data_IF_716233433732
#
_entry.id   IF_716233433732
#
_cell.length_a   1.000
_cell.length_b   1.000
_cell.length_c   1.000
_cell.angle_alpha   90.00
_cell.angle_beta   90.00
_cell.angle_gamma   90.00
#
_symmetry.space_group_name_H-M   'P 1'
#
loop_
_entity.id
_entity.type
_entity.pdbx_description
1 polymer ?
#
# COMPACT_ATOMS: atom_id res chain seq x y z
N UNK A 1 20.15 -40.42 -73.30
CA UNK A 1 19.28 -39.56 -73.89
C UNK A 1 18.58 -38.08 -73.32
N UNK A 2 19.21 -36.89 -73.78
CA UNK A 2 18.88 -36.47 -74.94
C UNK A 2 17.29 -35.85 -74.22
N UNK A 3 17.39 -34.49 -74.20
CA UNK A 3 17.53 -33.25 -74.45
C UNK A 3 17.33 -32.40 -73.45
N UNK A 4 18.01 -31.05 -73.32
CA UNK A 4 18.65 -30.52 -73.99
C UNK A 4 16.67 -29.28 -74.55
N UNK A 5 16.87 -28.05 -73.92
CA UNK A 5 16.87 -26.59 -74.42
C UNK A 5 16.21 -25.04 -73.36
N UNK A 6 17.15 -24.63 -72.69
CA UNK A 6 17.42 -23.09 -73.47
C UNK A 6 16.51 -22.51 -73.99
N UNK A 7 16.56 -21.31 -73.20
CA UNK A 7 16.61 -19.93 -73.95
C UNK A 7 16.15 -18.95 -72.61
N UNK A 8 16.99 -18.36 -72.20
CA UNK A 8 16.67 -16.71 -72.91
C UNK A 8 16.02 -16.21 -73.02
N UNK A 9 15.97 -14.93 -72.45
CA UNK A 9 15.57 -13.21 -72.78
C UNK A 9 14.81 -12.37 -71.59
N UNK A 10 15.69 -11.71 -71.03
CA UNK A 10 16.00 -10.41 -70.97
C UNK A 10 15.46 -9.26 -72.07
N UNK A 11 15.20 -8.43 -71.43
CA UNK A 11 15.03 -7.32 -71.89
C UNK A 11 13.56 -6.83 -71.05
N UNK A 12 13.72 -5.97 -70.47
CA UNK A 12 13.10 -4.49 -70.49
C UNK A 12 11.81 -4.54 -70.63
N UNK A 13 11.14 -3.59 -69.52
CA UNK A 13 11.52 -1.71 -69.67
C UNK A 13 10.70 -2.18 -67.75
N UNK A 14 11.85 -0.84 -67.80
CA UNK A 14 11.46 0.65 -67.47
C UNK A 14 10.05 1.10 -66.71
N UNK A 15 10.27 1.31 -65.99
CA UNK A 15 9.82 3.04 -65.27
C UNK A 15 8.30 2.46 -65.09
N UNK A 16 7.92 2.50 -63.92
CA UNK A 16 7.07 2.96 -63.25
C UNK A 16 7.46 3.29 -61.60
N UNK A 17 7.96 4.25 -61.90
CA UNK A 17 8.19 4.96 -60.28
C UNK A 17 6.96 5.48 -60.19
N UNK A 18 6.22 4.14 -59.71
CA UNK A 18 5.05 4.32 -58.38
C UNK A 18 5.48 4.75 -56.77
N UNK A 19 5.64 6.54 -57.09
CA UNK A 19 5.51 7.20 -55.76
C UNK A 19 4.23 7.13 -55.18
N UNK A 20 4.75 5.50 -53.90
CA UNK A 20 4.06 4.76 -52.75
C UNK A 20 4.37 6.21 -52.21
N UNK A 21 3.60 7.53 -51.70
CA UNK A 21 3.85 8.21 -50.37
C UNK A 21 3.22 7.44 -49.27
N UNK A 22 4.23 6.55 -49.10
CA UNK A 22 3.62 5.94 -47.44
C UNK A 22 3.32 7.17 -46.37
N UNK A 23 2.00 7.23 -46.83
CA UNK A 23 1.64 8.04 -45.72
C UNK A 23 1.75 7.50 -44.10
N UNK A 24 3.02 7.63 -43.58
CA UNK A 24 3.23 7.29 -42.11
C UNK A 24 2.23 8.11 -41.22
N UNK A 25 1.13 7.53 -41.19
CA UNK A 25 0.32 7.69 -39.96
C UNK A 25 1.09 7.03 -38.66
N UNK A 26 1.85 8.17 -38.06
CA UNK A 26 2.02 8.49 -36.59
C UNK A 26 0.85 8.13 -35.72
N UNK A 27 0.27 7.10 -35.87
CA UNK A 27 -0.36 6.62 -34.55
C UNK A 27 0.35 6.90 -33.43
N UNK A 28 0.23 8.15 -33.04
CA UNK A 28 0.24 8.99 -31.32
C UNK A 28 0.02 7.70 -30.32
N UNK A 29 0.89 6.81 -29.63
CA UNK A 29 0.34 5.80 -29.11
C UNK A 29 0.71 6.81 -27.43
N UNK A 30 -0.79 7.35 -27.31
CA UNK A 30 -1.09 8.11 -26.03
C UNK A 30 -1.03 7.02 -25.19
N UNK A 31 0.78 6.94 -24.73
CA UNK A 31 1.26 6.58 -23.40
C UNK A 31 0.33 6.60 -21.94
N UNK A 32 -1.15 6.06 -21.93
CA UNK A 32 -1.75 6.15 -20.79
C UNK A 32 -0.69 6.20 -19.82
N UNK A 33 0.08 7.27 -19.05
CA UNK A 33 0.99 7.14 -17.67
C UNK A 33 -0.47 6.89 -16.88
N UNK A 34 -0.24 5.50 -16.48
CA UNK A 34 -0.51 5.03 -15.35
C UNK A 34 -0.30 5.85 -14.14
N UNK A 35 -0.50 7.24 -14.01
CA UNK A 35 -0.33 7.75 -12.93
C UNK A 35 -0.11 6.97 -11.56
N UNK A 36 1.45 7.20 -11.60
CA UNK A 36 1.69 6.66 -10.25
C UNK A 36 0.89 7.22 -8.94
N UNK A 37 0.70 6.18 -8.07
CA UNK A 37 -0.07 6.53 -6.81
C UNK A 37 0.82 7.70 -6.29
N UNK A 38 0.32 8.96 -6.33
CA UNK A 38 0.79 9.36 -6.10
C UNK A 38 1.08 9.66 -4.53
N UNK A 39 2.50 9.41 -4.16
CA UNK A 39 3.17 9.69 -3.03
C UNK A 39 2.26 10.47 -1.86
N UNK A 40 2.00 9.75 -0.77
CA UNK A 40 1.36 10.12 0.03
C UNK A 40 1.81 11.66 0.85
N UNK A 41 0.07 12.25 0.88
CA UNK A 41 0.94 13.43 0.71
C UNK A 41 1.36 13.74 2.53
N UNK A 42 2.48 14.42 2.04
CA UNK A 42 3.52 14.48 3.29
C UNK A 42 3.23 16.03 4.34
N UNK A 43 2.00 15.36 5.14
CA UNK A 43 1.35 16.67 6.06
C UNK A 43 2.76 16.73 7.22
N UNK A 44 2.63 17.88 7.08
CA UNK A 44 3.95 19.12 8.08
C UNK A 44 3.48 18.92 9.82
N UNK A 45 1.79 18.67 9.51
CA UNK A 45 1.63 18.61 10.98
C UNK A 45 1.65 17.50 11.50
N UNK A 46 1.22 17.77 12.85
CA UNK A 46 0.84 16.61 13.78
C UNK A 46 0.02 15.36 13.38
N UNK A 47 0.61 14.27 14.05
CA UNK A 47 -0.11 13.21 13.62
C UNK A 47 -1.29 12.77 14.82
N UNK A 48 -2.87 12.79 14.57
CA UNK A 48 -3.77 12.68 15.48
C UNK A 48 -3.61 11.22 15.87
N UNK A 49 -3.32 10.37 14.92
CA UNK A 49 -3.29 9.14 16.27
C UNK A 49 -1.34 9.09 16.16
N UNK A 50 -1.26 9.49 17.14
CA UNK A 50 -0.16 9.26 17.38
C UNK A 50 0.10 7.86 18.55
N UNK A 51 -0.50 7.62 19.49
CA UNK A 51 -0.65 6.60 20.50
C UNK A 51 -1.67 5.62 20.12
N UNK A 52 -1.44 4.29 20.91
CA UNK A 52 -2.79 3.16 20.94
C UNK A 52 -2.61 2.79 22.19
N UNK A 53 -3.88 3.44 22.88
CA UNK A 53 -3.77 2.67 24.42
C UNK A 53 -2.78 3.36 25.50
N UNK A 54 -2.23 4.20 24.68
CA UNK A 54 -0.97 5.00 25.72
C UNK A 54 0.15 4.49 25.66
N UNK A 55 0.43 3.70 24.39
CA UNK A 55 0.96 3.01 23.87
C UNK A 55 2.11 4.03 23.00
N UNK A 56 3.45 4.82 22.63
CA UNK A 56 3.45 5.19 21.79
C UNK A 56 4.86 4.28 20.89
N UNK A 57 4.97 5.20 20.08
CA UNK A 57 6.88 4.61 19.45
C UNK A 57 8.02 5.20 20.40
N UNK A 58 9.11 4.33 20.28
CA UNK A 58 10.18 4.85 21.14
C UNK A 58 9.76 4.23 22.83
N UNK A 59 8.80 2.96 23.03
CA UNK A 59 8.50 2.91 24.76
C UNK A 59 9.41 2.13 24.79
N UNK A 60 9.84 1.37 25.96
CA UNK A 60 10.36 0.10 26.25
C UNK A 60 9.05 -0.97 26.48
N UNK A 61 9.82 -2.17 26.02
CA UNK A 61 8.70 -3.15 26.04
C UNK A 61 8.51 -3.35 27.56
N UNK A 62 9.52 -2.76 28.79
CA UNK A 62 8.76 -3.34 29.85
C UNK A 62 7.63 -2.39 30.55
N UNK A 63 7.90 -0.91 29.99
CA UNK A 63 6.87 0.22 30.29
C UNK A 63 5.58 -0.45 29.07
N UNK A 64 5.83 -0.63 27.96
CA UNK A 64 4.25 -1.16 26.91
C UNK A 64 3.98 -2.45 27.95
N UNK A 65 4.50 -3.34 28.76
CA UNK A 65 3.88 -4.52 29.31
C UNK A 65 2.95 -3.89 30.64
N UNK A 66 3.79 -2.89 31.10
CA UNK A 66 3.30 -2.48 32.83
C UNK A 66 2.12 -1.86 32.11
N UNK A 67 1.84 -1.12 31.04
CA UNK A 67 0.61 -0.35 30.56
C UNK A 67 -1.00 -1.31 29.76
N UNK A 68 -0.50 -2.34 29.16
CA UNK A 68 -1.23 -2.84 28.50
C UNK A 68 -1.18 -4.49 29.47
N UNK A 69 -0.32 -4.79 30.21
CA UNK A 69 -1.06 -5.88 30.87
C UNK A 69 0.20 -7.24 30.44
N UNK A 70 -0.14 -8.46 30.47
CA UNK A 70 0.28 -9.44 30.03
C UNK A 70 0.11 -9.94 28.79
N UNK A 71 0.78 -9.76 28.12
CA UNK A 71 0.90 -10.02 26.06
C UNK A 71 0.00 -11.56 26.39
N UNK A 72 -0.89 -11.85 25.22
CA UNK A 72 -1.06 -13.26 24.55
C UNK A 72 -0.09 -14.03 24.56
N UNK A 73 1.04 -13.62 23.64
CA UNK A 73 2.20 -14.17 23.15
C UNK A 73 3.06 -13.09 23.26
N UNK A 74 4.46 -13.20 24.45
CA UNK A 74 5.07 -12.51 24.73
C UNK A 74 6.17 -12.93 23.93
N UNK A 75 7.15 -11.92 23.03
CA UNK A 75 8.86 -12.26 22.89
C UNK A 75 9.92 -11.18 23.05
N UNK A 76 10.96 -11.63 22.36
CA UNK A 76 11.79 -10.17 22.52
C UNK A 76 11.93 -9.20 21.77
N UNK A 77 11.13 -9.84 20.31
CA UNK A 77 11.30 -8.39 19.06
C UNK A 77 9.53 -8.28 19.40
N UNK A 78 8.64 -8.44 19.27
CA UNK A 78 7.47 -8.61 19.91
C UNK A 78 6.70 -9.06 20.69
N UNK A 79 5.20 -8.38 21.12
CA UNK A 79 4.62 -8.67 21.91
C UNK A 79 2.98 -9.11 21.16
N UNK A 80 2.23 -9.59 21.68
CA UNK A 80 0.86 -9.61 20.98
C UNK A 80 -0.84 -9.74 21.88
N UNK A 81 -1.28 -9.03 21.90
CA UNK A 81 -2.12 -8.66 22.99
C UNK A 81 -3.14 -8.77 21.82
N UNK A 82 -4.44 -9.30 22.52
CA UNK A 82 -5.78 -10.16 22.58
C UNK A 82 -6.55 -9.03 23.35
N UNK A 83 -7.54 -8.18 22.78
CA UNK A 83 -8.67 -7.24 23.97
C UNK A 83 -9.85 -7.54 23.12
N UNK A 84 -10.66 -6.99 24.08
CA UNK A 84 -12.23 -7.15 23.97
C UNK A 84 -12.99 -8.71 24.19
N UNK A 85 -13.86 -8.80 23.99
CA UNK A 85 -14.51 -10.00 24.02
C UNK A 85 -14.47 -11.15 22.71
N UNK A 86 -14.24 -12.05 22.35
CA UNK A 86 -14.42 -12.78 21.38
C UNK A 86 -13.70 -12.13 20.54
N UNK A 87 -12.07 -12.11 20.64
CA UNK A 87 -11.19 -11.38 20.30
C UNK A 87 -11.27 -10.42 19.15
N UNK A 88 -12.02 -9.98 19.44
CA UNK A 88 -12.70 -8.49 18.78
C UNK A 88 -11.27 -7.25 18.28
N UNK A 89 -10.14 -7.30 18.86
CA UNK A 89 -9.08 -6.23 18.47
C UNK A 89 -7.92 -7.14 19.16
N UNK A 90 -7.26 -6.83 18.39
CA UNK A 90 -5.61 -7.69 17.92
C UNK A 90 -5.06 -6.61 17.62
N UNK A 91 -3.48 -6.50 19.14
CA UNK A 91 -2.33 -5.95 18.98
C UNK A 91 -1.01 -6.46 18.77
N UNK A 92 0.14 -5.98 17.87
CA UNK A 92 1.13 -6.56 17.73
C UNK A 92 1.74 -5.29 17.95
N UNK A 93 2.84 -5.50 18.43
CA UNK A 93 3.60 -4.10 18.67
C UNK A 93 5.26 -5.14 18.47
N UNK A 94 6.13 -4.21 17.44
CA UNK A 94 7.12 -4.81 17.43
C UNK A 94 8.65 -3.62 18.29
N UNK A 95 9.56 -4.43 18.59
CA UNK A 95 10.29 -3.95 19.46
C UNK A 95 11.61 -3.64 18.05
N UNK A 96 12.97 -2.94 18.10
CA UNK A 96 14.34 -3.32 18.10
C UNK A 96 14.80 -3.83 19.07
N UNK A 97 16.32 -3.83 18.51
CA UNK A 97 16.98 -4.81 18.90
C UNK A 97 17.29 -4.22 20.64
N UNK A 98 16.85 -2.97 20.81
CA UNK A 98 17.30 -2.16 22.35
C UNK A 98 15.61 -2.43 22.99
N UNK A 99 15.21 -2.85 22.37
CA UNK A 99 13.51 -3.07 23.24
C UNK A 99 12.81 -2.29 23.24
N UNK A 100 12.99 -1.16 22.32
CA UNK A 100 12.14 -0.45 21.58
C UNK A 100 10.93 -0.13 20.78
N UNK A 101 9.90 0.58 20.93
CA UNK A 101 8.22 -0.25 20.09
C UNK A 101 9.28 0.30 19.24
N UNK A 102 9.00 0.12 17.41
CA UNK A 102 9.12 0.75 16.25
C UNK A 102 8.19 0.46 15.50
N UNK A 103 6.97 -0.65 16.08
CA UNK A 103 5.74 -1.08 15.21
C UNK A 103 4.52 -1.19 16.47
N UNK A 104 3.25 -0.34 16.35
CA UNK A 104 2.03 -0.76 16.50
C UNK A 104 0.84 -0.69 15.80
N UNK A 105 0.28 -2.48 15.55
CA UNK A 105 -0.11 -2.65 14.67
C UNK A 105 -1.52 -2.92 15.66
N UNK A 106 -2.96 -2.58 14.79
CA UNK A 106 -4.22 -3.19 15.77
C UNK A 106 -4.67 -3.63 14.49
N UNK A 107 -5.47 -4.62 14.50
CA UNK A 107 -6.48 -5.14 13.69
C UNK A 107 -8.01 -5.30 14.80
N UNK A 108 -8.69 -4.66 14.18
CA UNK A 108 -10.19 -4.87 14.20
C UNK A 108 -11.00 -5.77 14.00
N UNK A 109 -11.32 -6.60 14.26
CA UNK A 109 -11.90 -7.70 13.88
C UNK A 109 -13.74 -7.83 13.48
N UNK A 110 -14.24 -6.87 13.86
CA UNK A 110 -15.51 -7.12 13.66
C UNK A 110 -15.76 -5.08 13.88
N UNK A 111 -17.49 -4.87 12.83
CA UNK A 111 -17.55 -3.90 12.43
C UNK A 111 -18.45 -3.59 13.97
N UNK A 112 -18.29 -2.30 14.77
CA UNK A 112 -19.35 -1.93 15.46
C UNK A 112 -18.56 -0.88 15.85
N UNK A 113 -19.23 0.24 16.93
CA UNK A 113 -19.46 1.81 17.39
C UNK A 113 -17.60 2.11 17.88
N UNK A 114 -17.22 0.52 18.55
CA UNK A 114 -16.00 1.01 19.19
C UNK A 114 -14.47 0.86 17.95
N UNK A 115 -15.09 0.18 16.84
CA UNK A 115 -14.03 0.25 15.51
C UNK A 115 -13.43 1.77 15.24
N UNK A 116 -12.27 2.07 15.63
CA UNK A 116 -11.48 2.84 14.65
C UNK A 116 -11.90 3.60 13.69
N UNK A 117 -12.20 4.75 13.10
CA UNK A 117 -12.40 5.45 12.27
C UNK A 117 -11.33 6.41 11.50
N UNK A 118 -11.88 6.41 10.13
CA UNK A 118 -10.32 7.04 9.46
C UNK A 118 -10.52 8.37 9.99
N UNK A 119 -11.69 9.56 10.68
CA UNK A 119 -11.37 10.86 10.69
C UNK A 119 -10.94 10.85 12.42
N UNK A 120 -11.23 9.79 13.01
CA UNK A 120 -10.49 9.28 14.49
C UNK A 120 -8.46 9.49 13.85
N UNK A 121 -8.34 8.46 13.04
CA UNK A 121 -6.68 8.34 12.46
C UNK A 121 -5.96 9.23 11.85
N UNK A 122 -6.80 10.90 10.91
CA UNK A 122 -6.48 11.10 9.91
C UNK A 122 -6.77 12.96 10.48
N UNK A 123 -8.00 12.61 11.41
CA UNK A 123 -8.71 13.78 11.69
C UNK A 123 -9.64 14.53 10.53
N UNK A 124 -9.81 13.10 9.18
CA UNK A 124 -10.88 13.39 8.12
C UNK A 124 -11.12 12.07 7.73
N UNK A 125 -12.49 11.81 6.81
CA UNK A 125 -12.70 10.99 6.36
C UNK A 125 -11.83 10.70 4.98
N UNK A 126 -12.11 9.69 3.97
CA UNK A 126 -11.57 9.42 2.51
C UNK A 126 -12.18 8.77 2.20
N UNK A 127 -12.40 8.46 0.75
CA UNK A 127 -13.01 7.92 -0.38
C UNK A 127 -12.55 6.66 -0.65
N UNK A 128 -13.91 5.69 -0.57
CA UNK A 128 -13.79 4.30 -0.52
C UNK A 128 -13.44 3.75 -1.83
N UNK A 129 -12.59 2.35 -2.25
CA UNK A 129 -12.56 2.06 -3.24
C UNK A 129 -13.62 1.64 -3.83
N UNK A 130 -13.91 1.32 -5.10
CA UNK A 130 -15.14 0.99 -5.82
C UNK A 130 -16.31 -0.81 -4.90
N UNK A 131 -14.92 -1.38 -4.52
CA UNK A 131 -14.91 -2.42 -3.81
C UNK A 131 -15.22 -2.39 -2.23
N UNK A 132 -15.28 -1.20 -1.95
CA UNK A 132 -15.68 -0.37 -0.56
C UNK A 132 -14.49 -0.56 0.40
N UNK A 133 -13.61 -1.40 -0.55
CA UNK A 133 -12.56 -1.12 0.58
C UNK A 133 -12.35 0.15 0.60
N UNK A 134 -10.69 0.21 2.26
CA UNK A 134 -10.08 1.95 2.21
C UNK A 134 -9.08 1.33 2.46
N UNK A 135 -7.68 2.29 2.05
CA UNK A 135 -6.26 2.44 2.50
C UNK A 135 -6.18 3.90 2.20
N UNK A 136 -5.30 4.67 3.36
CA UNK A 136 -4.39 5.79 3.10
C UNK A 136 -3.16 5.17 4.14
N UNK A 137 -2.01 6.03 3.43
CA UNK A 137 -0.59 6.05 4.42
C UNK A 137 -0.59 7.61 4.47
N UNK A 138 -0.17 7.90 5.59
CA UNK A 138 0.77 9.74 5.70
C UNK A 138 1.82 9.24 6.51
N UNK A 139 2.84 10.43 6.05
CA UNK A 139 4.06 10.32 6.62
C UNK A 139 4.60 11.10 7.60
N UNK A 140 4.51 11.11 8.71
CA UNK A 140 5.14 12.64 9.80
C UNK A 140 6.55 12.47 10.04
N UNK A 141 7.41 13.10 8.93
CA UNK A 141 8.68 12.91 8.82
C UNK A 141 9.07 13.62 10.01
N UNK A 142 8.49 14.80 10.76
CA UNK A 142 9.06 15.36 12.18
C UNK A 142 8.85 15.04 13.66
N UNK A 143 7.89 13.21 13.29
CA UNK A 143 7.62 12.83 14.24
C UNK A 143 8.17 11.54 14.28
N UNK A 144 8.86 11.20 13.06
CA UNK A 144 9.64 10.11 12.64
C UNK A 144 9.36 8.98 12.24
N UNK A 145 7.51 9.13 11.80
CA UNK A 145 6.76 7.83 11.75
C UNK A 145 5.94 7.87 10.80
N UNK A 146 5.46 7.25 10.28
CA UNK A 146 4.11 7.23 9.23
C UNK A 146 2.61 6.29 9.78
N UNK A 147 1.85 6.95 9.86
CA UNK A 147 0.44 6.00 9.82
C UNK A 147 -0.26 5.69 9.06
N UNK A 148 -0.45 3.87 8.67
CA UNK A 148 -1.98 3.94 7.87
C UNK A 148 -3.16 3.13 8.26
N UNK A 149 -3.98 3.57 7.78
CA UNK A 149 -5.53 2.73 7.88
C UNK A 149 -5.87 1.61 6.64
N UNK A 150 -6.26 0.86 7.10
CA UNK A 150 -6.85 0.07 5.86
C UNK A 150 -8.68 -0.36 6.29
N UNK A 151 -9.04 -0.71 5.91
CA UNK A 151 -10.77 -1.54 5.84
C UNK A 151 -10.29 -2.70 4.46
N UNK A 152 -10.85 -3.79 5.15
CA UNK A 152 -11.02 -4.63 3.62
C UNK A 152 -12.39 -4.68 3.13
N UNK A 153 -12.52 -4.80 1.92
CA UNK A 153 -14.10 -5.03 1.52
C UNK A 153 -14.77 -5.88 2.54
N UNK A 154 -16.29 -6.15 1.40
CA UNK A 154 -16.73 -7.60 2.54
C UNK A 154 -17.92 -7.09 3.55
N UNK A 155 -18.75 -8.23 3.75
CA UNK A 155 -19.44 -7.63 4.69
C UNK A 155 -19.27 -7.68 6.23
N UNK A 156 -17.85 -8.13 6.41
CA UNK A 156 -17.05 -8.53 7.47
C UNK A 156 -16.08 -8.12 7.47
N UNK A 157 -15.26 -6.49 7.58
CA UNK A 157 -14.03 -5.83 6.79
C UNK A 157 -13.43 -5.92 8.38
N UNK A 158 -12.21 -6.48 8.38
CA UNK A 158 -11.18 -5.82 9.01
C UNK A 158 -10.95 -4.40 8.81
N UNK A 159 -10.67 -3.57 10.15
CA UNK A 159 -10.23 -2.12 9.96
C UNK A 159 -8.39 -2.44 10.21
N UNK A 160 -7.49 -2.22 10.00
CA UNK A 160 -5.75 -2.14 10.56
C UNK A 160 -6.00 -0.84 10.46
N UNK A 161 -5.11 -0.59 11.97
CA UNK A 161 -4.88 0.73 12.13
C UNK A 161 -2.93 0.47 12.30
N UNK A 162 -2.00 1.08 11.81
CA UNK A 162 -0.67 0.82 12.26
C UNK A 162 0.78 2.40 12.34
N UNK A 163 0.96 2.06 13.33
CA UNK A 163 2.22 3.45 13.47
C UNK A 163 3.25 2.55 12.93
N UNK A 164 4.28 3.24 12.55
CA UNK A 164 5.68 2.48 12.06
C UNK A 164 6.74 3.31 11.95
N UNK A 165 7.72 3.43 12.90
CA UNK A 165 8.97 4.33 12.83
C UNK A 165 9.26 4.15 11.56
N UNK A 166 9.69 5.29 11.14
CA UNK A 166 10.61 5.74 9.66
C UNK A 166 12.10 5.65 9.62
#
# INVERSE_FOLDING_TARGET
MTHRFRSSRWFLDSLLLAIITLLFSTAAVAQTTKSRPTAATVKDDEAVFHEYRGVQIGWLADDVRKKLGVPANKGDEQDYYIFGDNDRERCQILYDKTGKVTTISVDFMVVGPDVITPQQVFGADFESKPDGSKHKLVRYPKEGYWVSYSRTAGNTPIVSVTIQKM
#
